data_IF_065840477153
#
_entry.id   IF_065840477153
#
_cell.length_a   1.000
_cell.length_b   1.000
_cell.length_c   1.000
_cell.angle_alpha   90.00
_cell.angle_beta   90.00
_cell.angle_gamma   90.00
#
_symmetry.space_group_name_H-M   'P 1'
#
loop_
_entity.id
_entity.type
_entity.pdbx_description
1 polymer ?
#
# COMPACT_ATOMS: atom_id res chain seq x y z
N UNK A 1 13.77 27.36 12.75
CA UNK A 1 12.60 27.53 13.87
C UNK A 1 11.31 26.41 13.40
N UNK A 2 11.28 26.21 12.08
CA UNK A 2 10.48 25.09 11.72
C UNK A 2 10.89 23.58 11.78
N UNK A 3 12.20 23.13 11.99
CA UNK A 3 13.43 21.94 12.15
C UNK A 3 12.78 21.96 14.04
N UNK A 4 12.50 23.01 14.85
CA UNK A 4 12.50 22.56 16.64
C UNK A 4 11.52 21.98 16.29
N UNK A 5 10.03 21.94 16.04
CA UNK A 5 8.81 21.66 16.32
C UNK A 5 8.25 20.21 16.06
N UNK A 6 8.97 19.80 14.15
CA UNK A 6 8.13 18.59 14.02
C UNK A 6 9.44 17.89 14.99
N UNK A 7 10.27 18.21 15.24
CA UNK A 7 11.16 17.83 16.44
C UNK A 7 10.19 17.56 18.10
N UNK A 8 10.04 17.96 18.25
CA UNK A 8 9.12 18.42 19.82
C UNK A 8 7.97 17.10 19.52
N UNK A 9 7.28 16.75 18.36
CA UNK A 9 6.49 16.01 18.25
C UNK A 9 6.98 14.50 17.49
N UNK A 10 8.61 14.30 16.94
CA UNK A 10 8.80 13.12 16.70
C UNK A 10 9.58 12.92 18.13
N UNK A 11 10.50 13.58 18.95
CA UNK A 11 11.79 13.91 20.48
C UNK A 11 9.80 13.32 21.29
N UNK A 12 8.87 14.05 21.24
CA UNK A 12 7.63 13.19 22.09
C UNK A 12 7.31 12.02 21.94
N UNK A 13 7.37 11.29 20.51
CA UNK A 13 7.54 9.86 20.17
C UNK A 13 8.69 9.24 20.86
N UNK A 14 9.72 9.98 20.35
CA UNK A 14 11.40 8.92 20.67
C UNK A 14 11.49 9.25 22.62
N UNK A 15 11.20 10.33 23.23
CA UNK A 15 11.40 10.46 24.60
C UNK A 15 9.98 9.36 25.28
N UNK A 16 8.69 9.24 24.72
CA UNK A 16 8.12 8.05 25.03
C UNK A 16 8.75 6.20 25.43
N UNK A 17 9.27 6.15 23.81
CA UNK A 17 10.06 4.89 23.78
C UNK A 17 11.17 4.82 24.74
N UNK A 18 11.92 6.17 24.83
CA UNK A 18 12.90 5.74 25.64
C UNK A 18 13.03 6.28 26.93
N UNK A 19 12.01 6.63 27.86
CA UNK A 19 11.60 7.18 29.31
C UNK A 19 11.56 5.66 29.88
N UNK A 20 10.65 4.99 29.11
CA UNK A 20 9.70 3.98 29.65
C UNK A 20 10.12 2.41 29.45
N UNK A 21 11.85 2.46 29.99
CA UNK A 21 12.55 0.95 30.21
C UNK A 21 11.61 0.54 31.83
N UNK A 22 10.27 0.88 32.22
CA UNK A 22 9.74 0.05 33.41
C UNK A 22 9.17 -0.78 32.94
N UNK A 23 9.66 -2.05 33.83
CA UNK A 23 9.54 -3.70 33.96
C UNK A 23 7.68 -3.63 33.88
N UNK A 24 6.87 -4.05 33.18
CA UNK A 24 5.24 -4.49 33.07
C UNK A 24 4.40 -4.98 33.86
N UNK A 25 4.99 -4.75 35.35
CA UNK A 25 4.92 -5.19 36.50
C UNK A 25 4.13 -4.06 37.30
N UNK A 26 3.92 -2.72 36.83
CA UNK A 26 3.51 -1.62 37.98
C UNK A 26 2.43 -0.83 37.45
N UNK A 27 1.61 -1.50 36.45
CA UNK A 27 0.05 -0.88 36.08
C UNK A 27 -1.07 -1.33 36.81
N UNK A 28 -1.77 -0.99 37.89
CA UNK A 28 -2.75 -1.55 38.71
C UNK A 28 -3.90 -0.84 37.54
N UNK A 29 -5.51 -1.32 37.85
CA UNK A 29 -6.20 -0.67 37.09
C UNK A 29 -6.71 0.17 38.20
N UNK A 30 -6.40 1.64 38.30
CA UNK A 30 -7.00 2.51 38.57
C UNK A 30 -8.95 3.02 38.76
N UNK A 31 -9.47 3.84 39.43
CA UNK A 31 -10.56 4.01 39.66
C UNK A 31 -11.44 4.80 38.33
N UNK A 32 -12.55 4.55 37.77
CA UNK A 32 -13.11 5.71 36.91
C UNK A 32 -12.66 7.42 36.98
N UNK A 33 -11.80 7.44 35.70
CA UNK A 33 -11.15 8.89 35.52
C UNK A 33 -12.74 9.75 36.01
N UNK A 34 -12.33 10.68 36.33
CA UNK A 34 -13.20 12.13 36.97
C UNK A 34 -13.63 12.85 35.31
N UNK A 35 -15.13 13.18 35.50
CA UNK A 35 -14.93 13.89 34.13
C UNK A 35 -14.28 15.08 33.66
N UNK A 36 -13.47 15.23 33.01
CA UNK A 36 -12.66 16.50 32.28
C UNK A 36 -12.99 17.58 32.15
N UNK A 37 -12.34 18.80 32.51
CA UNK A 37 -12.81 19.95 31.80
C UNK A 37 -11.67 20.53 30.81
N UNK A 38 -11.99 20.19 29.81
CA UNK A 38 -11.34 21.12 28.12
C UNK A 38 -10.84 22.42 28.53
N UNK A 39 -11.68 23.05 29.52
CA UNK A 39 -11.21 24.67 29.04
C UNK A 39 -9.48 25.44 29.78
N UNK A 40 -9.03 24.39 30.72
CA UNK A 40 -7.35 24.88 31.03
C UNK A 40 -7.10 24.89 29.99
N UNK A 41 -6.89 23.91 28.53
CA UNK A 41 -5.60 23.23 27.67
C UNK A 41 -5.54 24.75 26.84
N UNK A 42 -4.36 25.68 26.79
CA UNK A 42 -4.29 26.73 26.42
C UNK A 42 -3.28 26.17 24.70
N UNK A 43 -3.62 25.52 23.87
CA UNK A 43 -3.05 24.84 23.05
C UNK A 43 -2.58 25.96 21.97
N UNK A 44 -2.92 27.14 22.08
CA UNK A 44 -2.41 28.05 21.60
C UNK A 44 -1.01 28.76 21.75
N UNK A 45 -1.05 28.63 23.43
CA UNK A 45 0.31 28.90 23.85
C UNK A 45 1.68 28.09 23.01
N UNK A 46 1.07 27.17 23.10
CA UNK A 46 2.12 25.77 22.25
C UNK A 46 2.64 25.68 21.33
N UNK A 47 2.08 27.15 20.39
CA UNK A 47 1.86 27.12 18.70
C UNK A 47 1.15 28.24 18.58
N UNK A 48 1.57 29.47 18.71
CA UNK A 48 1.19 30.25 18.46
C UNK A 48 0.95 31.02 17.16
N UNK A 49 1.24 30.48 16.16
CA UNK A 49 1.45 30.86 14.52
C UNK A 49 0.52 30.08 13.66
N UNK A 50 -0.12 29.42 14.82
CA UNK A 50 -1.03 28.06 13.93
C UNK A 50 -2.40 28.70 13.10
N UNK A 51 -3.17 29.85 13.72
CA UNK A 51 -4.15 30.60 13.15
C UNK A 51 -3.34 31.67 11.94
N UNK A 52 -2.26 32.05 11.38
CA UNK A 52 -1.64 32.50 10.84
C UNK A 52 -1.54 31.84 9.59
N UNK A 53 -1.58 30.45 9.75
CA UNK A 53 -1.19 29.53 8.80
C UNK A 53 -2.60 28.79 8.24
N UNK A 54 -3.86 29.39 9.14
CA UNK A 54 -5.17 29.04 8.47
C UNK A 54 -5.78 27.61 9.13
N UNK A 55 -5.23 27.30 10.43
CA UNK A 55 -5.27 26.50 11.54
C UNK A 55 -6.15 26.96 12.73
N UNK A 56 -7.21 26.41 12.94
CA UNK A 56 -8.55 26.86 13.72
C UNK A 56 -8.08 25.58 14.93
N UNK A 57 -7.26 26.12 16.00
CA UNK A 57 -7.04 25.36 17.04
C UNK A 57 -8.46 24.30 17.67
N UNK A 58 -9.40 25.13 17.77
CA UNK A 58 -10.55 24.83 18.62
C UNK A 58 -10.93 23.15 17.64
N UNK A 59 -10.61 23.11 16.78
CA UNK A 59 -10.86 21.86 15.41
C UNK A 59 -9.70 20.95 16.24
N UNK A 60 -9.06 20.82 16.47
CA UNK A 60 -7.79 20.05 17.11
C UNK A 60 -7.15 20.22 18.48
N UNK A 61 -8.08 20.73 19.22
CA UNK A 61 -7.95 20.38 21.13
C UNK A 61 -8.48 19.70 21.59
N UNK A 62 -9.47 19.94 21.00
CA UNK A 62 -10.32 17.83 21.58
C UNK A 62 -9.33 16.94 20.92
N UNK A 63 -8.69 16.56 19.85
CA UNK A 63 -8.20 15.31 19.20
C UNK A 63 -7.00 15.41 20.13
N UNK A 64 -6.16 16.70 20.19
CA UNK A 64 -4.98 16.56 21.23
C UNK A 64 -4.83 15.52 22.34
N UNK A 65 -5.92 16.57 23.02
CA UNK A 65 -6.36 15.94 24.53
C UNK A 65 -6.52 14.58 24.31
N UNK A 66 -7.63 14.05 23.18
CA UNK A 66 -7.40 12.53 23.57
C UNK A 66 -6.24 11.82 23.33
N UNK A 67 -5.35 12.25 22.06
CA UNK A 67 -4.22 11.76 22.17
C UNK A 67 -3.52 11.79 22.98
N UNK A 68 -3.30 12.69 24.26
CA UNK A 68 -3.04 12.64 25.27
C UNK A 68 -3.21 12.32 26.24
N UNK A 69 -4.58 11.91 26.79
CA UNK A 69 -5.45 11.08 27.44
C UNK A 69 -4.51 9.84 27.28
N UNK A 70 -4.69 8.98 25.95
CA UNK A 70 -4.65 7.82 25.51
C UNK A 70 -3.00 7.79 25.80
N UNK A 71 -2.13 8.35 26.10
CA UNK A 71 -0.75 8.25 26.61
C UNK A 71 -0.43 8.06 28.17
N UNK A 72 -1.68 8.64 28.99
CA UNK A 72 -1.22 8.21 30.29
C UNK A 72 -2.46 7.39 30.80
N UNK A 73 -3.48 6.84 29.91
CA UNK A 73 -4.52 5.94 30.33
C UNK A 73 -4.83 4.70 29.84
N UNK A 74 -3.56 4.89 28.62
CA UNK A 74 -4.06 3.13 27.74
C UNK A 74 -2.32 2.77 27.28
N UNK A 75 -2.38 1.67 27.19
CA UNK A 75 -0.69 0.82 26.66
C UNK A 75 -0.18 2.10 25.42
N UNK A 76 1.04 2.03 25.76
CA UNK A 76 1.77 3.10 25.05
C UNK A 76 1.90 2.67 23.49
N UNK A 77 1.74 1.24 22.74
CA UNK A 77 0.95 1.20 21.30
C UNK A 77 -0.12 1.53 21.00
N UNK A 78 -0.76 2.01 21.61
CA UNK A 78 -1.99 2.86 21.23
C UNK A 78 -1.89 4.20 21.26
N UNK A 79 -1.34 5.19 22.49
CA UNK A 79 -0.76 6.13 22.30
C UNK A 79 0.12 6.59 21.40
N UNK A 80 1.08 6.01 20.42
CA UNK A 80 2.03 6.25 19.59
C UNK A 80 1.03 6.22 18.41
N UNK A 81 -0.01 4.99 18.27
CA UNK A 81 -0.95 5.13 16.98
C UNK A 81 -1.50 6.28 17.00
N UNK A 82 -2.25 6.61 18.22
CA UNK A 82 -3.08 7.94 18.17
C UNK A 82 -2.45 9.04 17.81
N UNK A 83 -0.87 9.17 18.24
CA UNK A 83 -0.33 10.42 17.60
C UNK A 83 0.47 10.53 16.45
N UNK A 84 0.45 9.43 15.99
CA UNK A 84 1.08 9.16 14.22
C UNK A 84 -0.73 9.35 13.57
N UNK A 85 -1.42 9.36 13.65
CA UNK A 85 -2.66 9.48 13.12
C UNK A 85 -3.13 10.54 13.25
N UNK A 86 -2.93 11.88 14.69
CA UNK A 86 -3.60 12.81 14.90
C UNK A 86 -2.45 13.78 13.66
N UNK A 87 -1.06 13.67 13.90
CA UNK A 87 0.00 14.03 12.78
C UNK A 87 -0.22 13.62 11.70
N UNK A 88 -0.86 12.36 11.05
CA UNK A 88 -0.90 12.28 9.37
C UNK A 88 -1.69 13.14 8.95
N UNK A 89 -3.16 13.33 9.74
CA UNK A 89 -4.41 14.00 9.16
C UNK A 89 -3.80 15.70 9.44
N UNK A 90 -2.81 16.05 10.37
CA UNK A 90 -2.33 17.83 10.58
C UNK A 90 -1.52 17.85 9.44
N UNK A 91 -0.88 16.81 9.16
CA UNK A 91 0.53 17.71 8.43
C UNK A 91 -0.34 16.81 6.63
N UNK A 92 -0.86 16.29 6.58
CA UNK A 92 -1.74 15.92 5.63
C UNK A 92 -2.80 17.23 4.97
N UNK A 93 -3.47 17.59 6.28
CA UNK A 93 -3.72 18.63 5.31
C UNK A 93 -3.11 19.99 5.33
N UNK A 94 -2.13 20.11 6.22
CA UNK A 94 -1.00 21.32 5.97
C UNK A 94 -0.39 21.32 4.67
N UNK A 95 0.21 19.74 4.34
CA UNK A 95 1.29 19.80 3.13
C UNK A 95 -0.03 19.84 2.04
N UNK A 96 -1.35 19.62 1.64
CA UNK A 96 -2.13 19.74 0.93
C UNK A 96 -2.18 21.54 0.60
N UNK A 97 -1.77 22.00 1.97
CA UNK A 97 -2.11 23.88 1.59
C UNK A 97 -0.31 24.04 0.88
N UNK A 98 0.35 23.49 1.45
CA UNK A 98 1.40 23.89 0.79
C UNK A 98 1.66 23.58 -0.82
N UNK A 99 0.68 22.60 -1.39
CA UNK A 99 0.93 22.11 -2.60
C UNK A 99 1.82 20.91 -2.87
N UNK A 100 1.80 20.32 -1.31
CA UNK A 100 2.72 18.44 -1.16
C UNK A 100 1.54 17.41 -1.26
N UNK A 101 0.70 17.42 -2.10
CA UNK A 101 0.07 16.26 -2.04
C UNK A 101 0.14 14.80 -2.30
N UNK A 102 1.59 14.71 -2.31
CA UNK A 102 2.18 13.01 -2.67
C UNK A 102 2.83 13.26 -1.20
N UNK A 103 3.40 13.75 -0.58
CA UNK A 103 3.09 13.66 0.67
C UNK A 103 2.84 13.09 1.63
N UNK A 104 1.68 14.08 1.92
CA UNK A 104 0.28 13.85 2.44
C UNK A 104 -0.47 12.66 2.06
N UNK A 105 -0.67 12.13 1.19
CA UNK A 105 -0.97 10.78 0.86
C UNK A 105 0.37 9.67 1.07
N UNK A 106 1.32 9.63 1.29
CA UNK A 106 2.03 8.79 1.98
C UNK A 106 2.24 8.57 3.08
N UNK A 107 2.10 9.79 3.83
CA UNK A 107 1.95 10.02 5.61
C UNK A 107 0.34 9.40 5.70
N UNK A 108 -0.64 9.76 5.21
CA UNK A 108 -2.22 8.88 5.07
C UNK A 108 -1.75 7.20 5.22
N UNK A 109 -0.99 6.98 4.15
CA UNK A 109 -0.55 5.27 3.33
C UNK A 109 0.05 4.73 4.72
N UNK A 110 1.10 5.38 5.60
CA UNK A 110 1.57 4.81 6.69
C UNK A 110 0.87 4.93 7.97
N UNK A 111 -0.13 6.32 7.70
CA UNK A 111 -1.29 5.90 8.95
C UNK A 111 -1.89 4.34 9.37
N UNK A 112 -2.79 4.57 8.15
CA UNK A 112 -3.40 3.35 8.00
C UNK A 112 -2.67 1.88 8.65
N UNK A 113 -0.79 1.79 8.13
CA UNK A 113 -0.67 0.24 8.91
C UNK A 113 -1.23 0.41 10.65
N UNK A 114 -1.61 1.73 10.87
CA UNK A 114 -1.87 1.51 12.25
C UNK A 114 -3.01 1.56 13.11
N UNK A 115 -4.05 1.77 12.15
CA UNK A 115 -5.34 2.19 12.59
C UNK A 115 -6.13 0.99 12.27
N UNK A 116 -5.84 -0.15 11.53
CA UNK A 116 -6.27 -1.09 10.90
C UNK A 116 -7.15 -1.89 11.68
N UNK A 117 -6.33 -2.03 12.87
CA UNK A 117 -6.16 -3.30 14.14
C UNK A 117 -7.49 -2.76 14.67
N UNK A 118 -7.45 -1.61 15.63
CA UNK A 118 -9.11 -1.08 16.28
C UNK A 118 -9.91 -0.07 15.26
N UNK A 119 -9.17 0.96 14.59
CA UNK A 119 -9.63 2.09 14.56
C UNK A 119 -10.74 2.09 13.57
N UNK A 120 -11.73 0.80 13.13
CA UNK A 120 -12.61 1.01 11.96
C UNK A 120 -13.89 0.29 12.94
N UNK A 121 -13.78 0.30 14.36
CA UNK A 121 -14.74 0.68 15.50
C UNK A 121 -15.19 1.91 15.55
N UNK A 122 -16.43 1.76 15.17
CA UNK A 122 -17.37 3.35 15.28
C UNK A 122 -17.79 3.69 16.40
N UNK A 123 -17.84 2.88 16.68
CA UNK A 123 -17.70 3.18 19.05
C UNK A 123 -16.37 3.48 19.63
N UNK A 124 -15.14 3.68 18.84
CA UNK A 124 -13.92 3.65 19.52
C UNK A 124 -13.50 5.47 19.99
N UNK A 125 -13.02 5.68 21.03
CA UNK A 125 -13.17 7.40 21.68
C UNK A 125 -11.92 7.61 20.78
N UNK A 126 -11.71 7.57 19.43
CA UNK A 126 -10.61 8.03 18.78
C UNK A 126 -10.88 9.12 18.04
N UNK A 127 -10.46 9.95 18.36
CA UNK A 127 -10.46 11.74 17.73
C UNK A 127 -10.54 11.62 16.11
N UNK A 128 -10.38 10.73 15.48
CA UNK A 128 -10.61 10.46 13.98
C UNK A 128 -10.82 9.87 13.80
N UNK A 129 -12.68 9.30 12.97
CA UNK A 129 -12.50 7.96 12.53
C UNK A 129 -11.74 7.47 11.37
N UNK A 130 -12.18 5.98 11.07
CA UNK A 130 -10.83 5.12 10.15
C UNK A 130 -11.25 5.66 8.89
N UNK A 131 -12.80 5.83 8.57
CA UNK A 131 -13.87 6.71 7.80
C UNK A 131 -12.96 7.90 7.05
N UNK A 132 -12.89 8.86 8.06
CA UNK A 132 -12.35 10.30 7.80
C UNK A 132 -10.89 10.37 7.31
N UNK A 133 -10.79 9.28 7.34
CA UNK A 133 -8.61 8.79 6.85
C UNK A 133 -9.23 8.30 5.52
N UNK A 134 -10.17 7.65 5.63
CA UNK A 134 -9.90 6.79 4.14
C UNK A 134 -10.48 8.23 2.84
N UNK A 135 -12.13 8.85 3.61
CA UNK A 135 -12.39 10.06 2.66
C UNK A 135 -11.05 11.01 1.96
N UNK A 136 -9.70 11.35 3.26
CA UNK A 136 -8.71 12.28 2.87
C UNK A 136 -8.04 11.04 2.27
N UNK A 137 -7.85 9.96 2.70
CA UNK A 137 -6.69 9.16 0.94
C UNK A 137 -7.61 9.09 -0.28
N UNK A 138 -8.91 8.72 -0.75
CA UNK A 138 -9.51 9.00 -1.21
C UNK A 138 -9.37 10.09 -2.13
N UNK A 139 -9.71 11.48 -1.60
CA UNK A 139 -9.31 12.69 -2.03
C UNK A 139 -8.02 13.03 -2.44
N UNK A 140 -6.63 12.65 -2.01
CA UNK A 140 -5.37 12.90 -2.27
C UNK A 140 -4.94 11.95 -3.06
N UNK A 141 -5.58 10.21 -3.22
CA UNK A 141 -5.09 9.34 -4.11
C UNK A 141 -5.48 9.97 -5.43
N UNK A 142 -6.83 10.55 -5.59
CA UNK A 142 -7.60 11.36 -7.08
C UNK A 142 -6.66 12.29 -7.32
N UNK A 143 -6.45 13.22 -6.65
CA UNK A 143 -5.82 14.50 -6.54
C UNK A 143 -4.24 14.12 -7.60
N UNK A 144 -3.46 13.19 -6.81
CA UNK A 144 -2.45 12.69 -7.05
C UNK A 144 -2.20 11.66 -8.64
N UNK A 145 -3.42 11.11 -8.86
CA UNK A 145 -3.70 10.18 -9.96
C UNK A 145 -3.64 11.27 -11.30
N UNK A 146 -4.38 12.33 -10.86
CA UNK A 146 -4.25 13.58 -11.74
C UNK A 146 -3.29 14.11 -12.46
N UNK A 147 -1.91 14.34 -10.95
CA UNK A 147 -0.83 14.70 -11.46
C UNK A 147 0.67 13.40 -12.36
N UNK A 148 -0.36 12.20 -11.78
CA UNK A 148 0.24 10.90 -12.38
C UNK A 148 -0.40 10.54 -14.12
N UNK A 149 -1.12 11.27 -14.28
CA UNK A 149 -2.09 10.29 -15.42
C UNK A 149 -1.43 10.43 -16.48
N UNK A 150 -0.73 12.16 -16.61
CA UNK A 150 -0.41 11.95 -18.25
C UNK A 150 1.11 11.41 -18.34
N UNK A 151 1.28 10.34 -17.84
CA UNK A 151 2.27 9.20 -17.48
C UNK A 151 2.28 8.35 -18.57
N UNK A 152 0.77 7.57 -18.48
CA UNK A 152 0.23 5.89 -18.55
C UNK A 152 0.67 5.87 -20.63
N UNK A 153 1.26 4.92 -21.11
CA UNK A 153 1.18 5.04 -22.36
C UNK A 153 0.08 4.35 -22.45
N UNK A 154 -1.10 4.84 -23.77
CA UNK A 154 -1.84 4.25 -24.35
C UNK A 154 -1.43 2.91 -25.21
N UNK A 155 -1.67 1.57 -25.29
CA UNK A 155 -0.94 0.24 -25.71
C UNK A 155 -2.68 -0.87 -26.19
N UNK A 156 -2.41 -0.84 -26.95
CA UNK A 156 -3.37 -1.92 -27.33
C UNK A 156 -3.26 -3.34 -25.90
N UNK A 157 -4.46 -3.51 -25.45
CA UNK A 157 -4.62 -4.76 -24.96
C UNK A 157 -3.82 -6.01 -24.83
N UNK A 158 -3.44 -6.38 -26.06
CA UNK A 158 -2.96 -7.25 -26.90
C UNK A 158 -1.47 -7.27 -27.27
N UNK A 159 -0.82 -6.13 -26.48
CA UNK A 159 0.83 -5.76 -26.89
C UNK A 159 1.44 -6.86 -26.20
N UNK A 160 2.48 -6.94 -27.13
CA UNK A 160 3.30 -7.79 -26.50
C UNK A 160 4.96 -7.72 -26.21
N UNK A 161 5.54 -8.03 -25.68
CA UNK A 161 6.86 -7.42 -25.84
C UNK A 161 8.16 -8.81 -25.92
N UNK A 162 8.51 -8.34 -26.97
CA UNK A 162 9.40 -9.43 -27.59
C UNK A 162 10.48 -10.39 -26.96
N UNK A 163 10.57 -11.88 -26.44
CA UNK A 163 11.48 -12.23 -25.82
C UNK A 163 11.08 -12.34 -24.10
N UNK A 164 10.27 -11.27 -23.52
CA UNK A 164 9.60 -10.83 -22.37
C UNK A 164 9.14 -12.32 -21.62
N UNK A 165 9.99 -12.78 -20.83
CA UNK A 165 9.67 -13.92 -19.84
C UNK A 165 9.08 -14.02 -18.69
N UNK A 166 7.82 -14.34 -18.73
CA UNK A 166 6.42 -13.98 -18.06
C UNK A 166 6.33 -14.92 -16.97
N UNK A 167 6.36 -15.18 -15.51
CA UNK A 167 5.11 -15.76 -14.91
C UNK A 167 4.36 -15.70 -13.70
N UNK A 168 3.49 -16.28 -14.01
CA UNK A 168 1.59 -15.68 -12.85
C UNK A 168 2.72 -16.40 -11.85
N UNK A 169 2.25 -15.68 -10.82
CA UNK A 169 2.49 -17.40 -9.46
C UNK A 169 1.28 -16.98 -8.42
N UNK A 170 0.48 -17.64 -8.01
CA UNK A 170 -0.55 -17.81 -6.74
C UNK A 170 -0.18 -19.02 -5.74
N UNK A 171 -1.04 -18.71 -4.72
CA UNK A 171 -1.08 -19.25 -3.77
C UNK A 171 -2.78 -19.42 -3.37
N UNK A 172 -3.24 -21.03 -3.62
CA UNK A 172 -4.13 -21.50 -3.25
C UNK A 172 -4.86 -22.62 -2.26
N UNK A 173 -3.91 -22.00 -1.06
CA UNK A 173 -4.18 -23.43 0.26
C UNK A 173 -5.17 -23.74 0.82
N UNK A 174 -6.72 -23.29 -0.32
CA UNK A 174 -7.91 -23.65 0.36
C UNK A 174 -8.05 -25.48 -0.10
N UNK A 175 -9.50 -25.77 0.50
CA UNK A 175 -9.78 -27.36 -0.11
C UNK A 175 -10.06 -27.70 -1.29
N UNK A 176 -9.54 -28.68 -1.93
CA UNK A 176 -9.32 -28.98 -3.18
C UNK A 176 -10.64 -28.41 -3.69
N UNK A 177 -12.32 -29.07 -3.35
CA UNK A 177 -13.26 -29.04 -3.63
C UNK A 177 -13.75 -27.28 -3.71
N UNK A 178 -13.42 -26.44 -3.05
CA UNK A 178 -13.52 -24.78 -2.19
C UNK A 178 -13.56 -24.22 -3.71
N UNK A 179 -14.71 -23.68 -4.19
CA UNK A 179 -14.93 -22.57 -5.09
C UNK A 179 -14.18 -21.99 -5.87
N UNK A 180 -13.50 -21.69 -4.83
CA UNK A 180 -12.51 -20.02 -5.55
C UNK A 180 -11.12 -20.70 -6.04
N UNK A 181 -10.75 -21.85 -5.38
CA UNK A 181 -9.97 -22.65 -5.75
C UNK A 181 -9.50 -23.56 -7.25
N UNK A 182 -11.37 -23.95 -7.20
CA UNK A 182 -11.65 -24.65 -8.57
C UNK A 182 -11.99 -23.53 -9.84
N UNK A 183 -12.21 -22.20 -9.36
CA UNK A 183 -12.41 -21.48 -10.29
C UNK A 183 -11.25 -20.53 -10.76
N UNK A 184 -10.82 -20.45 -9.89
CA UNK A 184 -9.08 -19.25 -10.15
C UNK A 184 -8.20 -20.16 -10.14
N UNK A 185 -8.34 -21.55 -10.32
CA UNK A 185 -7.28 -22.21 -10.95
C UNK A 185 -7.60 -22.31 -12.97
N UNK A 186 -8.95 -22.52 -12.82
CA UNK A 186 -9.61 -22.31 -14.28
C UNK A 186 -9.14 -21.51 -15.09
N UNK A 187 -9.68 -20.00 -14.30
CA UNK A 187 -9.28 -18.76 -14.79
C UNK A 187 -8.02 -18.75 -15.30
N UNK A 188 -7.03 -18.79 -14.34
CA UNK A 188 -5.39 -18.92 -14.89
C UNK A 188 -4.94 -20.01 -15.95
N UNK A 189 -5.57 -21.79 -15.77
CA UNK A 189 -4.98 -22.30 -16.85
C UNK A 189 -5.29 -22.00 -17.76
N UNK A 190 -6.86 -21.03 -18.52
CA UNK A 190 -7.25 -20.65 -19.70
C UNK A 190 -6.46 -19.48 -20.04
N UNK A 191 -6.20 -18.56 -18.95
CA UNK A 191 -5.40 -17.22 -19.06
C UNK A 191 -3.59 -17.71 -19.35
N UNK A 192 -3.22 -18.84 -19.05
CA UNK A 192 -1.85 -19.18 -19.26
C UNK A 192 -1.90 -20.05 -20.96
N UNK A 193 -3.22 -20.62 -21.46
CA UNK A 193 -2.98 -21.18 -22.53
C UNK A 193 -3.22 -19.66 -23.90
N UNK A 194 -4.16 -19.17 -23.26
CA UNK A 194 -4.27 -18.04 -24.23
C UNK A 194 -3.04 -17.15 -24.27
N UNK A 195 -2.10 -16.62 -23.67
CA UNK A 195 -1.22 -15.79 -23.47
C UNK A 195 0.38 -16.11 -23.56
N UNK A 196 0.01 -17.84 -23.52
CA UNK A 196 1.56 -18.49 -23.07
C UNK A 196 2.99 -17.94 -22.00
N UNK A 197 2.12 -18.23 -21.12
CA UNK A 197 2.82 -17.41 -19.30
C UNK A 197 3.30 -19.06 -18.98
N UNK A 198 4.09 -19.25 -17.80
CA UNK A 198 4.32 -20.02 -17.01
C UNK A 198 3.29 -19.29 -16.13
N UNK A 199 2.90 -20.98 -15.54
CA UNK A 199 1.86 -20.71 -14.05
C UNK A 199 2.63 -21.72 -13.31
N UNK A 200 2.99 -20.96 -11.97
CA UNK A 200 2.89 -21.10 -10.74
C UNK A 200 2.13 -21.22 -9.56
N UNK A 201 1.33 -22.41 -9.58
CA UNK A 201 -0.08 -23.02 -8.88
C UNK A 201 0.03 -23.30 -7.40
N UNK A 202 0.35 -22.71 -6.47
CA UNK A 202 1.01 -23.70 -4.97
C UNK A 202 -0.43 -24.09 -4.80
N UNK A 203 -0.45 -25.13 -4.00
CA UNK A 203 -2.54 -25.27 -3.41
C UNK A 203 -1.88 -25.85 -1.93
N UNK A 204 -0.76 -25.38 -1.61
CA UNK A 204 -0.20 -25.81 -0.05
C UNK A 204 1.04 -25.54 0.07
N UNK A 205 1.22 -25.13 2.00
CA UNK A 205 2.85 -24.36 2.13
C UNK A 205 3.93 -25.47 2.06
N UNK A 206 3.59 -26.89 1.67
CA UNK A 206 4.72 -27.52 1.62
C UNK A 206 5.62 -27.80 -0.25
N UNK A 207 4.44 -27.30 -0.68
CA UNK A 207 4.74 -27.00 -2.23
C UNK A 207 5.80 -25.53 -2.35
N UNK A 208 6.11 -24.94 -1.46
CA UNK A 208 7.05 -23.77 -1.66
C UNK A 208 7.97 -24.00 -0.46
N UNK A 209 9.16 -24.20 -0.95
CA UNK A 209 10.47 -24.38 -1.18
C UNK A 209 11.06 -23.20 0.04
N UNK A 210 11.77 -24.11 0.91
CA UNK A 210 12.44 -22.86 1.59
C UNK A 210 13.66 -22.05 0.79
N UNK A 211 13.81 -21.17 0.98
CA UNK A 211 14.49 -20.46 -0.03
C UNK A 211 16.09 -19.93 1.13
N UNK A 212 16.85 -21.13 1.20
CA UNK A 212 17.92 -20.83 2.09
C UNK A 212 19.15 -19.28 1.87
N UNK A 213 19.24 -19.06 0.78
CA UNK A 213 20.36 -17.84 0.27
C UNK A 213 19.71 -16.92 0.70
N UNK A 214 18.39 -16.86 1.03
CA UNK A 214 17.17 -15.66 1.72
C UNK A 214 16.69 -15.34 3.05
N UNK A 215 17.31 -16.58 3.30
CA UNK A 215 17.08 -17.67 5.00
C UNK A 215 15.06 -17.04 4.90
N UNK A 216 14.14 -17.41 4.41
CA UNK A 216 12.82 -17.59 3.78
C UNK A 216 12.46 -19.13 3.84
N UNK A 217 11.65 -19.60 4.92
CA UNK A 217 11.11 -20.38 5.41
C UNK A 217 9.84 -20.08 5.66
N UNK A 218 8.66 -20.47 4.79
CA UNK A 218 7.09 -20.48 5.52
C UNK A 218 6.76 -21.18 6.40
N UNK A 219 7.15 -22.56 6.93
CA UNK A 219 7.04 -23.06 7.98
C UNK A 219 8.19 -22.95 9.38
N UNK A 220 8.87 -21.51 9.55
CA UNK A 220 9.45 -20.77 10.51
C UNK A 220 8.64 -20.65 11.56
N UNK A 221 6.80 -20.62 11.49
CA UNK A 221 5.83 -20.53 12.59
C UNK A 221 5.85 -18.78 12.97
N UNK A 222 6.76 -17.94 12.36
CA UNK A 222 7.03 -16.87 12.57
C UNK A 222 5.60 -16.02 11.22
N UNK A 223 6.01 -16.20 10.03
CA UNK A 223 5.18 -15.88 8.94
C UNK A 223 4.37 -16.64 8.53
N UNK A 224 3.03 -16.22 8.77
CA UNK A 224 1.56 -16.10 8.16
C UNK A 224 1.61 -17.04 6.77
N UNK A 225 0.27 -17.72 6.45
CA UNK A 225 0.39 -17.66 5.27
C UNK A 225 0.39 -16.17 4.02
N UNK A 226 -0.07 -15.25 4.53
CA UNK A 226 -0.32 -14.21 3.66
C UNK A 226 1.19 -13.56 3.58
N UNK A 227 2.24 -14.22 4.20
CA UNK A 227 3.18 -13.47 3.60
C UNK A 227 4.15 -14.88 3.08
N UNK A 228 3.52 -16.21 2.95
CA UNK A 228 3.91 -17.18 2.14
C UNK A 228 4.45 -16.54 0.42
N UNK A 229 3.50 -15.76 -0.12
CA UNK A 229 3.69 -14.72 -1.39
C UNK A 229 5.20 -14.11 -1.63
N UNK A 230 5.58 -13.77 -0.72
CA UNK A 230 7.18 -13.33 -0.79
C UNK A 230 8.11 -14.45 -1.14
N UNK A 231 8.27 -15.60 -0.11
CA UNK A 231 9.11 -16.26 -0.30
C UNK A 231 8.96 -17.57 -1.63
N UNK A 232 7.59 -17.48 -2.23
CA UNK A 232 7.13 -18.36 -3.54
C UNK A 232 7.97 -17.46 -4.71
N UNK A 233 7.33 -16.28 -4.74
CA UNK A 233 7.80 -14.78 -5.38
C UNK A 233 9.76 -15.06 -5.61
N UNK A 234 9.95 -15.31 -4.55
CA UNK A 234 11.33 -15.06 -4.72
C UNK A 234 12.21 -16.29 -4.99
N UNK A 235 11.43 -18.10 -4.89
CA UNK A 235 11.72 -18.97 -5.45
C UNK A 235 11.62 -18.40 -6.71
N UNK A 236 10.68 -18.11 -7.39
CA UNK A 236 10.84 -18.33 -8.80
C UNK A 236 11.20 -17.43 -9.83
N UNK A 237 11.80 -15.81 -8.95
CA UNK A 237 12.43 -15.43 -9.44
C UNK A 237 14.33 -15.97 -9.21
N UNK A 238 14.45 -16.83 -8.63
CA UNK A 238 15.70 -16.96 -8.11
C UNK A 238 16.47 -18.06 -9.26
N UNK A 239 15.45 -18.74 -9.58
CA UNK A 239 15.45 -19.48 -11.20
C UNK A 239 16.36 -18.89 -12.34
N UNK A 240 15.94 -17.82 -12.31
CA UNK A 240 16.65 -16.93 -12.84
C UNK A 240 15.51 -17.48 -15.31
N UNK A 241 14.93 -17.74 -14.81
CA UNK A 241 14.30 -18.38 -16.10
C UNK A 241 13.30 -16.95 -16.56
N UNK A 242 12.40 -16.00 -15.59
CA UNK A 242 11.78 -15.34 -15.64
C UNK A 242 12.03 -13.80 -16.07
N UNK A 243 12.00 -12.85 -16.64
CA UNK A 243 11.97 -11.53 -16.33
C UNK A 243 10.84 -10.96 -15.75
N UNK A 244 9.97 -10.95 -15.49
CA UNK A 244 8.70 -11.10 -14.74
C UNK A 244 7.92 -11.72 -13.78
N UNK A 245 7.38 -11.23 -12.79
CA UNK A 245 6.57 -12.36 -12.71
C UNK A 245 5.56 -11.40 -11.46
N UNK A 246 4.21 -12.03 -12.20
CA UNK A 246 2.80 -11.69 -11.68
C UNK A 246 2.82 -12.29 -10.58
N UNK A 247 2.23 -11.03 -9.47
CA UNK A 247 2.05 -12.39 -8.16
C UNK A 247 0.06 -11.58 -8.02
N UNK A 248 -0.22 -13.07 -8.25
CA UNK A 248 -2.02 -12.91 -7.96
C UNK A 248 -2.62 -13.94 -6.58
N UNK A 249 -3.46 -12.97 -5.64
CA UNK A 249 -4.16 -13.56 -4.62
C UNK A 249 -5.19 -14.42 -5.41
N UNK A 250 -4.96 -15.75 -4.27
CA UNK A 250 -6.53 -16.94 -4.65
C UNK A 250 -8.01 -16.31 -5.45
N UNK A 251 -8.06 -15.09 -4.91
CA UNK A 251 -9.37 -14.53 -5.06
C UNK A 251 -9.57 -13.44 -5.78
N UNK A 252 -8.35 -13.34 -6.41
CA UNK A 252 -8.10 -11.85 -7.57
C UNK A 252 -8.13 -12.95 -9.00
N UNK A 253 -9.35 -12.11 -10.07
CA UNK A 253 -9.61 -13.12 -11.11
C UNK A 253 -8.86 -12.23 -12.57
N UNK A 254 -8.23 -12.91 -13.54
CA UNK A 254 -8.43 -12.39 -14.78
C UNK A 254 -9.96 -12.03 -15.20
N UNK A 255 -10.48 -10.57 -15.76
CA UNK A 255 -12.14 -10.34 -16.13
C UNK A 255 -11.49 -9.84 -17.89
N UNK A 256 -10.06 -9.56 -18.64
CA UNK A 256 -10.34 -9.34 -19.53
C UNK A 256 -9.33 -10.20 -20.32
N UNK A 257 -9.79 -11.01 -20.89
CA UNK A 257 -9.15 -11.63 -21.58
C UNK A 257 -7.55 -11.89 -22.85
N UNK A 258 -8.39 -10.49 -23.18
CA UNK A 258 -8.05 -10.19 -24.66
C UNK A 258 -6.57 -8.70 -24.16
N UNK A 259 -6.12 -8.87 -23.15
CA UNK A 259 -5.32 -8.06 -22.21
C UNK A 259 -4.18 -9.05 -22.27
N UNK A 260 -3.11 -8.50 -22.11
CA UNK A 260 -2.20 -9.10 -22.12
C UNK A 260 -0.84 -8.66 -20.91
N UNK A 261 -0.34 -9.78 -19.75
CA UNK A 261 0.76 -8.71 -18.76
C UNK A 261 1.67 -7.99 -19.55
N UNK A 262 2.32 -8.61 -20.79
CA UNK A 262 3.20 -7.13 -21.18
C UNK A 262 2.80 -5.95 -21.55
N UNK A 263 1.39 -5.64 -21.51
CA UNK A 263 1.04 -4.76 -22.23
C UNK A 263 0.69 -3.46 -21.03
N UNK A 264 0.51 -4.10 -19.75
CA UNK A 264 0.47 -3.48 -18.51
C UNK A 264 2.01 -3.35 -18.31
N UNK A 265 2.77 -4.10 -18.20
CA UNK A 265 4.24 -3.90 -18.25
C UNK A 265 4.78 -2.38 -19.00
N UNK A 266 4.16 -2.89 -20.36
CA UNK A 266 5.14 -1.35 -20.91
C UNK A 266 4.27 -0.13 -20.85
N UNK A 267 2.93 -0.14 -20.42
CA UNK A 267 2.22 0.63 -19.90
C UNK A 267 2.96 1.58 -19.18
N UNK A 268 3.64 0.92 -18.18
CA UNK A 268 3.92 1.93 -16.83
C UNK A 268 5.69 1.78 -17.15
N UNK A 269 6.01 0.56 -17.68
CA UNK A 269 7.72 0.93 -17.94
C UNK A 269 8.19 1.74 -18.86
N UNK A 270 7.09 2.88 -19.26
CA UNK A 270 7.74 3.36 -20.76
C UNK A 270 8.57 4.71 -19.58
N UNK A 271 9.55 5.52 -20.46
CA UNK A 271 10.10 6.37 -19.33
C UNK A 271 10.29 7.67 -19.37
N UNK A 272 9.06 7.71 -18.80
CA UNK A 272 8.24 8.82 -18.66
C UNK A 272 6.95 8.75 -17.40
N UNK A 273 7.34 8.45 -16.20
CA UNK A 273 6.66 8.65 -15.34
C UNK A 273 6.39 10.17 -14.61
N UNK A 274 5.13 10.49 -14.65
CA UNK A 274 4.63 12.31 -14.34
C UNK A 274 5.44 12.46 -12.65
N UNK A 275 5.83 11.08 -11.94
CA UNK A 275 6.33 11.07 -10.96
C UNK A 275 7.86 11.69 -11.08
N UNK A 276 8.39 11.14 -12.12
CA UNK A 276 9.79 12.19 -12.93
C UNK A 276 10.36 13.23 -13.16
N UNK A 277 8.59 13.70 -13.79
CA UNK A 277 8.33 15.11 -14.35
C UNK A 277 8.34 16.16 -13.11
N UNK A 278 9.84 16.68 -12.80
CA UNK A 278 9.71 18.11 -12.01
C UNK A 278 8.72 18.94 -13.32
N UNK A 279 7.75 20.10 -12.88
CA UNK A 279 7.77 20.72 -14.17
C UNK A 279 9.02 21.66 -14.75
N UNK A 280 9.18 21.80 -16.16
CA UNK A 280 9.85 21.33 -17.01
C UNK A 280 11.02 22.94 -16.36
N UNK A 281 12.41 22.33 -16.52
CA UNK A 281 13.39 23.39 -16.05
C UNK A 281 12.76 25.01 -16.49
N UNK A 282 12.58 25.76 -15.55
CA UNK A 282 11.93 27.19 -15.41
C UNK A 282 13.51 28.06 -15.46
N UNK A 283 13.43 29.43 -15.66
CA UNK A 283 15.11 30.14 -15.87
C UNK A 283 15.14 30.56 -14.53
N UNK A 284 13.97 30.31 -13.59
CA UNK A 284 13.49 30.74 -12.59
C UNK A 284 14.25 29.76 -11.40
N UNK A 285 14.64 28.14 -11.67
CA UNK A 285 15.48 27.25 -10.85
C UNK A 285 16.46 28.16 -10.94
N UNK A 286 16.70 27.94 -9.14
CA UNK A 286 18.48 27.49 -9.00
C UNK A 286 19.51 26.47 -9.11
N UNK A 287 20.67 26.22 -9.98
CA UNK A 287 21.28 25.39 -9.73
C UNK A 287 21.48 24.29 -9.21
N UNK A 288 21.24 24.75 -7.66
CA UNK A 288 21.14 23.04 -6.88
C UNK A 288 20.02 22.56 -7.24
N UNK A 289 18.73 23.07 -7.18
CA UNK A 289 17.78 22.39 -8.40
C UNK A 289 17.57 21.83 -9.18
N UNK A 290 18.11 21.98 -10.32
CA UNK A 290 18.73 21.53 -11.47
C UNK A 290 19.85 20.46 -11.35
N UNK A 291 20.76 20.47 -10.54
CA UNK A 291 21.30 19.62 -10.24
C UNK A 291 20.82 18.70 -9.53
N UNK A 292 19.58 19.23 -7.92
CA UNK A 292 19.27 17.43 -7.87
C UNK A 292 17.64 16.80 -8.76
N UNK A 293 17.40 17.85 -9.50
CA UNK A 293 16.82 17.41 -10.94
C UNK A 293 17.52 16.32 -11.80
N UNK A 294 18.62 16.51 -12.05
CA UNK A 294 19.54 15.62 -12.57
C UNK A 294 19.81 14.17 -11.48
N UNK A 295 19.70 14.69 -10.30
CA UNK A 295 19.82 13.32 -9.41
C UNK A 295 18.75 12.88 -9.02
N UNK A 296 17.52 13.28 -9.67
CA UNK A 296 16.29 12.81 -9.17
C UNK A 296 15.26 12.16 -10.22
N UNK A 297 15.58 12.98 -11.43
CA UNK A 297 15.81 12.26 -12.86
C UNK A 297 15.93 11.10 -12.87
N UNK A 298 14.52 9.74 -12.84
CA UNK A 298 15.09 8.16 -12.77
C UNK A 298 16.51 8.55 -14.32
N UNK A 299 17.83 8.37 -13.85
CA UNK A 299 18.49 7.81 -14.62
C UNK A 299 17.81 6.86 -15.80
N UNK A 300 18.19 7.41 -16.93
CA UNK A 300 17.30 6.86 -18.69
C UNK A 300 17.42 4.75 -18.01
N UNK A 301 18.75 4.99 -17.53
CA UNK A 301 19.13 3.16 -17.37
C UNK A 301 18.13 2.62 -16.29
N UNK A 302 17.56 3.64 -15.31
CA UNK A 302 16.53 3.20 -13.60
C UNK A 302 15.17 2.02 -14.69
N UNK A 303 15.63 0.79 -14.30
CA UNK A 303 14.79 -0.24 -14.74
C UNK A 303 13.83 -0.25 -13.61
N UNK A 304 12.49 -0.24 -14.38
CA UNK A 304 11.41 -0.56 -13.24
C UNK A 304 11.35 -1.85 -12.83
N UNK A 305 11.38 -2.15 -11.24
CA UNK A 305 11.07 -3.81 -10.89
C UNK A 305 9.81 -3.49 -10.13
N UNK A 306 8.93 -2.65 -9.69
CA UNK A 306 7.70 -2.93 -9.24
C UNK A 306 6.64 -2.17 -9.80
N UNK A 307 5.55 -3.05 -10.20
CA UNK A 307 4.25 -2.06 -10.37
C UNK A 307 3.41 -2.88 -9.52
N UNK A 308 2.65 -2.31 -8.83
CA UNK A 308 1.30 -2.72 -7.88
C UNK A 308 0.26 -1.13 -8.26
N UNK A 309 -1.32 -1.42 -7.45
CA UNK A 309 -1.84 -0.42 -7.97
C UNK A 309 -2.24 0.21 -6.01
N UNK A 310 -2.72 1.01 -6.15
CA UNK A 310 -3.12 1.97 -4.69
C UNK A 310 -4.36 1.80 -4.57
N UNK A 311 -4.99 2.10 -3.32
CA UNK A 311 -6.45 2.18 -2.93
C UNK A 311 -6.84 3.39 -2.02
N UNK A 312 -7.66 3.90 -1.68
CA UNK A 312 -7.77 5.17 -0.42
C UNK A 312 -6.86 4.65 0.90
N UNK A 313 -6.77 2.95 0.79
CA UNK A 313 -5.85 2.80 2.66
C UNK A 313 -4.93 2.52 2.47
N UNK A 314 -4.24 2.59 0.70
CA UNK A 314 -2.54 2.30 0.39
C UNK A 314 -2.35 1.30 -0.88
N UNK A 315 -1.59 1.04 -0.72
CA UNK A 315 -1.26 -0.41 -1.49
C UNK A 315 -2.53 -1.38 -0.58
N UNK A 316 -2.25 -2.15 -2.14
CA UNK A 316 -3.48 -3.21 -1.44
C UNK A 316 -2.34 -4.34 -2.49
N UNK A 317 -1.71 -5.38 -2.05
CA UNK A 317 -0.95 -6.39 -2.31
C UNK A 317 -1.30 -7.69 -2.86
N UNK A 318 -2.59 -7.55 -3.27
CA UNK A 318 -2.88 -9.10 -3.93
C UNK A 318 -2.90 -8.80 -5.45
N UNK A 319 -2.08 -8.14 -6.05
CA UNK A 319 -2.05 -8.08 -7.51
C UNK A 319 -0.72 -7.16 -7.72
N UNK A 320 0.39 -7.70 -7.94
CA UNK A 320 1.56 -6.86 -8.24
C UNK A 320 2.25 -7.75 -9.45
N UNK A 321 3.41 -6.35 -9.83
CA UNK A 321 4.15 -7.12 -10.93
C UNK A 321 5.63 -6.93 -10.27
N UNK A 322 6.46 -7.91 -10.09
CA UNK A 322 7.90 -8.14 -9.87
C UNK A 322 8.90 -8.30 -11.48
N UNK A 323 9.55 -7.47 -11.17
CA UNK A 323 10.90 -7.66 -12.17
C UNK A 323 12.24 -8.57 -11.66
N UNK A 324 12.68 -9.39 -12.75
CA UNK A 324 13.73 -9.56 -11.79
C UNK A 324 14.92 -8.84 -11.92
N UNK A 325 15.45 -8.47 -10.77
CA UNK A 325 16.79 -7.43 -10.66
C UNK A 325 16.89 -7.80 -9.23
N UNK A 326 18.42 -7.36 -9.18
CA UNK A 326 19.21 -7.17 -7.76
C UNK A 326 18.06 -6.22 -6.60
N UNK A 327 17.35 -5.30 -7.06
CA UNK A 327 16.47 -4.61 -6.10
C UNK A 327 15.74 -5.54 -5.73
N UNK A 328 14.66 -5.96 -6.65
CA UNK A 328 13.56 -6.75 -6.44
C UNK A 328 14.39 -8.03 -5.26
N UNK A 329 15.12 -8.61 -5.78
CA UNK A 329 16.06 -9.69 -4.73
C UNK A 329 16.14 -9.20 -3.13
N UNK A 330 16.76 -8.14 -2.94
CA UNK A 330 16.23 -6.71 -1.95
C UNK A 330 15.32 -6.55 -1.36
N UNK A 331 14.39 -6.53 -1.95
CA UNK A 331 13.33 -5.41 -1.56
C UNK A 331 12.80 -6.89 -0.99
N UNK A 332 12.16 -8.06 -1.30
CA UNK A 332 11.60 -9.02 -1.06
C UNK A 332 12.02 -9.70 0.40
N UNK A 333 13.51 -9.69 0.50
CA UNK A 333 13.96 -10.09 1.83
C UNK A 333 14.06 -9.28 2.58
N UNK A 334 13.86 -8.04 2.80
CA UNK A 334 13.49 -6.46 3.80
C UNK A 334 12.35 -6.91 3.66
N UNK A 335 11.35 -7.40 2.96
CA UNK A 335 10.09 -7.45 3.56
C UNK A 335 9.55 -8.61 4.25
N UNK A 336 10.06 -10.03 3.46
CA UNK A 336 10.20 -10.52 4.86
C UNK A 336 11.13 -10.16 5.80
N UNK A 337 12.25 -9.84 6.38
CA UNK A 337 12.64 -9.68 7.66
C UNK A 337 12.45 -8.28 8.22
N UNK A 338 11.33 -8.00 7.48
CA UNK A 338 10.73 -6.80 8.10
C UNK A 338 10.13 -7.21 9.77
N UNK A 339 10.21 -6.32 11.06
CA UNK A 339 10.15 -6.52 12.42
C UNK A 339 8.65 -5.24 13.32
N UNK A 340 8.12 -4.29 11.91
CA UNK A 340 7.68 -3.11 12.34
C UNK A 340 6.37 -3.68 12.91
N UNK A 341 5.69 -4.90 12.37
CA UNK A 341 4.29 -5.45 13.18
C UNK A 341 4.86 -6.55 14.44
N UNK A 342 4.93 -5.98 15.65
CA UNK A 342 5.10 -6.56 16.87
C UNK A 342 3.63 -7.15 17.43
N UNK A 343 3.26 -8.44 18.35
CA UNK A 343 2.24 -8.92 18.99
C UNK A 343 1.22 -9.07 17.88
N UNK A 344 -0.11 -8.50 18.30
CA UNK A 344 -1.50 -8.71 17.30
C UNK A 344 -1.46 -8.29 16.07
N UNK A 345 -0.72 -6.97 15.74
CA UNK A 345 -0.69 -6.70 14.59
C UNK A 345 0.03 -7.46 13.55
N UNK A 346 1.03 -8.21 14.00
CA UNK A 346 1.79 -9.17 13.13
C UNK A 346 0.71 -10.18 12.57
N UNK A 347 -0.27 -10.34 13.62
CA UNK A 347 -0.96 -11.72 13.41
C UNK A 347 -2.09 -11.11 12.51
N UNK A 348 -2.26 -10.02 12.24
CA UNK A 348 -3.35 -9.80 11.37
C UNK A 348 -3.48 -10.19 9.98
N UNK A 349 -4.54 -10.47 9.11
CA UNK A 349 -4.80 -11.11 7.63
C UNK A 349 -3.90 -9.90 6.88
N UNK A 350 -3.65 -8.94 7.16
CA UNK A 350 -3.08 -7.70 6.32
C UNK A 350 -1.58 -7.14 6.28
N UNK A 351 -0.78 -7.87 7.31
CA UNK A 351 0.28 -7.75 8.02
C UNK A 351 1.64 -7.50 6.77
N UNK A 352 1.27 -8.21 6.34
CA UNK A 352 1.90 -8.78 4.58
C UNK A 352 1.86 -7.24 4.10
N UNK A 353 0.69 -6.84 4.17
CA UNK A 353 0.46 -5.66 3.04
C UNK A 353 0.75 -4.09 3.81
N UNK A 354 1.08 -4.21 4.86
CA UNK A 354 1.09 -3.24 5.82
C UNK A 354 2.48 -2.70 5.95
N UNK A 355 3.47 -4.59 5.90
CA UNK A 355 4.94 -4.56 6.04
C UNK A 355 5.63 -3.98 4.43
N UNK A 356 4.75 -4.30 3.56
CA UNK A 356 5.38 -4.12 1.98
C UNK A 356 4.91 -2.73 1.94
N UNK A 357 3.89 -1.92 2.61
CA UNK A 357 3.79 -0.52 2.05
C UNK A 357 5.04 0.58 2.85
N UNK A 358 5.24 0.03 4.66
CA UNK A 358 6.72 0.63 5.41
C UNK A 358 7.59 0.60 4.56
N UNK A 359 7.91 -1.02 4.14
CA UNK A 359 9.52 -0.81 3.33
C UNK A 359 9.73 -0.39 2.14
N UNK A 360 8.31 0.10 1.19
CA UNK A 360 8.30 1.15 0.15
C UNK A 360 8.39 2.82 0.57
N UNK A 361 7.53 2.99 1.84
CA UNK A 361 7.32 4.39 2.12
C UNK A 361 7.70 5.32 3.01
N UNK A 362 8.77 4.02 4.20
CA UNK A 362 9.20 4.62 5.23
C UNK A 362 9.82 5.59 4.94
N UNK A 363 11.27 5.27 4.83
CA UNK A 363 11.98 5.97 3.89
C UNK A 363 11.75 7.69 3.66
N UNK A 364 11.83 7.52 2.72
CA UNK A 364 10.64 8.09 1.78
C UNK A 364 9.83 9.37 2.16
N UNK A 365 8.79 9.02 3.04
CA UNK A 365 8.08 9.56 4.03
C UNK A 365 8.42 10.75 4.60
N UNK A 366 9.46 9.92 5.89
CA UNK A 366 9.66 10.22 6.79
C UNK A 366 11.41 11.35 6.85
N UNK A 367 12.14 11.26 5.52
CA UNK A 367 13.52 11.62 5.07
C UNK A 367 12.86 13.43 5.20
N UNK A 368 13.32 13.76 5.87
CA UNK A 368 12.99 15.54 5.84
C UNK A 368 13.54 16.24 5.04
N UNK A 369 13.54 16.55 3.78
CA UNK A 369 14.52 16.74 2.61
C UNK A 369 13.58 18.32 2.00
N UNK A 370 13.88 19.70 2.19
CA UNK A 370 13.21 21.03 2.58
C UNK A 370 13.58 20.99 1.06
N UNK A 371 13.92 20.45 -0.01
CA UNK A 371 13.99 20.56 -1.46
C UNK A 371 13.15 19.47 -1.98
N UNK A 372 12.81 18.37 -1.57
CA UNK A 372 12.02 17.22 -1.77
C UNK A 372 10.36 17.80 -1.94
N UNK A 373 10.60 18.32 -0.32
CA UNK A 373 9.04 19.19 0.08
C UNK A 373 9.08 20.19 -0.75
N UNK A 374 9.73 21.43 -1.73
CA UNK A 374 9.94 21.84 -2.01
C UNK A 374 8.92 21.96 -3.94
N UNK A 375 9.21 20.31 -3.96
CA UNK A 375 8.89 20.08 -5.56
C UNK A 375 8.23 19.06 -5.69
N UNK A 376 7.46 18.66 -4.72
CA UNK A 376 6.28 17.37 -4.75
C UNK A 376 6.63 15.91 -5.13
N UNK A 377 8.09 15.70 -5.11
CA UNK A 377 8.78 14.65 -5.49
C UNK A 377 7.92 13.17 -5.45
N UNK A 378 8.39 12.08 -6.03
CA UNK A 378 7.74 10.71 -5.66
C UNK A 378 7.79 10.08 -4.75
N UNK A 379 6.96 9.94 -3.71
CA UNK A 379 7.17 9.25 -2.73
C UNK A 379 7.66 7.62 -2.76
N UNK A 380 7.39 7.54 -3.92
CA UNK A 380 7.91 6.01 -4.15
C UNK A 380 9.16 5.73 -5.02
N UNK A 381 10.17 4.65 -4.74
CA UNK A 381 11.58 4.32 -5.05
C UNK A 381 11.19 4.30 -6.28
N UNK A 382 12.23 4.66 -7.54
CA UNK A 382 12.71 5.22 -8.65
C UNK A 382 12.20 3.88 -9.27
N UNK A 383 12.63 2.68 -8.75
CA UNK A 383 12.20 1.23 -9.31
C UNK A 383 10.69 1.09 -9.49
N UNK A 384 9.86 1.63 -8.81
CA UNK A 384 8.27 1.70 -8.21
C UNK A 384 7.45 2.63 -9.32
N UNK A 385 6.17 1.70 -9.53
CA UNK A 385 5.28 2.33 -10.46
C UNK A 385 3.54 1.82 -9.80
N UNK A 386 3.21 3.20 -9.68
CA UNK A 386 1.41 2.94 -9.92
C UNK A 386 0.84 2.66 -10.52
N UNK A 387 0.23 1.47 -10.91
CA UNK A 387 -0.72 1.17 -11.95
C UNK A 387 -2.13 1.45 -11.40
N UNK A 388 -2.79 2.23 -12.30
CA UNK A 388 -4.06 2.26 -12.20
C UNK A 388 -4.79 1.28 -11.94
N UNK A 389 -6.07 1.28 -11.11
CA UNK A 389 -6.71 0.03 -10.30
C UNK A 389 -7.11 -0.80 -11.20
N UNK A 390 -7.95 -0.17 -12.67
CA UNK A 390 -8.60 -0.81 -13.83
C UNK A 390 -7.44 -1.70 -14.69
N UNK A 391 -6.27 -1.59 -14.29
CA UNK A 391 -5.22 -2.67 -14.92
C UNK A 391 -4.44 -3.37 -14.51
N UNK A 392 -4.53 -3.17 -12.58
CA UNK A 392 -4.22 -4.61 -12.14
C UNK A 392 -4.89 -5.12 -10.67
N UNK A 393 -6.22 -4.23 -10.24
CA UNK A 393 -6.71 -4.21 -9.25
C UNK A 393 -8.15 -3.51 -8.80
N UNK A 394 -8.82 -3.96 -9.77
CA UNK A 394 -10.29 -3.10 -9.24
C UNK A 394 -11.36 -3.92 -8.53
N UNK A 395 -11.98 -3.48 -7.26
CA UNK A 395 -12.61 -4.60 -6.62
C UNK A 395 -13.92 -5.26 -7.36
N UNK A 396 -14.65 -6.06 -6.36
CA UNK A 396 -16.00 -5.98 -6.14
C UNK A 396 -16.96 -4.90 -5.89
N UNK A 397 -17.96 -4.61 -5.79
CA UNK A 397 -19.16 -3.56 -5.90
C UNK A 397 -19.05 -3.26 -4.06
N UNK A 398 -19.13 -4.30 -3.27
CA UNK A 398 -19.21 -3.89 -1.95
C UNK A 398 -17.75 -3.74 -1.16
N UNK A 399 -16.76 -4.38 -1.80
CA UNK A 399 -15.61 -3.43 -1.34
C UNK A 399 -14.70 -2.39 -1.70
N UNK A 400 -15.23 -1.98 -3.16
CA UNK A 400 -14.84 -1.04 -3.23
C UNK A 400 -15.67 0.14 -2.57
N UNK A 401 -16.86 -0.31 -2.15
CA UNK A 401 -17.92 0.68 -1.36
C UNK A 401 -17.39 1.20 -0.02
N UNK A 402 -16.77 0.12 0.59
CA UNK A 402 -16.27 0.26 2.00
C UNK A 402 -15.00 0.82 2.12
N UNK A 403 -14.13 0.23 1.18
CA UNK A 403 -12.45 0.99 0.75
C UNK A 403 -12.69 1.93 0.01
N UNK A 404 -13.78 2.45 -0.22
CA UNK A 404 -13.98 4.22 -1.17
C UNK A 404 -12.70 3.84 -2.20
N UNK A 405 -13.17 2.89 -2.86
CA UNK A 405 -11.68 2.68 -4.21
C UNK A 405 -12.83 2.47 -5.50
N UNK A 406 -11.97 1.66 -6.64
CA UNK A 406 -12.51 1.84 -7.78
C UNK A 406 -13.64 0.21 -7.89
N UNK A 407 -14.98 0.01 -8.10
CA UNK A 407 -15.49 -0.98 -8.04
C UNK A 407 -14.67 -1.39 -9.90
N UNK A 408 -15.20 -2.70 -9.85
CA UNK A 408 -14.67 -3.19 -11.14
C UNK A 408 -15.50 -2.42 -12.23
N UNK A 409 -15.58 -2.56 -13.52
CA UNK A 409 -16.22 -2.33 -14.71
C UNK A 409 -15.42 -3.59 -15.76
N UNK A 410 -16.93 -3.57 -16.76
CA UNK A 410 -16.49 -4.50 -17.90
C UNK A 410 -15.05 -3.11 -18.68
N UNK A 411 -14.23 -3.86 -18.78
CA UNK A 411 -13.13 -3.93 -19.85
C UNK A 411 -11.90 -3.42 -18.37
N UNK A 412 -11.54 -3.57 -17.16
CA UNK A 412 -11.03 -3.92 -16.18
C UNK A 412 -10.57 -5.36 -16.29
N UNK A 413 -8.89 -4.83 -16.11
CA UNK A 413 -8.25 -6.12 -16.56
C UNK A 413 -8.37 -7.48 -15.33
N UNK A 414 -8.24 -6.85 -13.87
CA UNK A 414 -8.59 -7.87 -13.06
C UNK A 414 -9.56 -7.36 -11.93
N UNK A 415 -10.24 -8.37 -11.57
CA UNK A 415 -11.54 -8.25 -10.17
C UNK A 415 -10.99 -8.87 -9.19
N UNK A 416 -11.04 -8.45 -8.24
CA UNK A 416 -10.07 -8.70 -6.67
C UNK A 416 -10.81 -8.88 -6.00
N UNK A 417 -10.98 -9.71 -4.79
CA UNK A 417 -12.19 -10.00 -4.16
C UNK A 417 -12.06 -10.30 -2.32
N UNK A 418 -10.65 -8.61 -2.25
CA UNK A 418 -10.81 -8.83 -0.76
C UNK A 418 -11.56 -8.98 0.29
N UNK A 419 -11.38 -9.46 1.21
CA UNK A 419 -12.23 -9.78 2.43
C UNK A 419 -13.10 -10.86 2.35
N UNK A 420 -13.14 -11.58 0.88
CA UNK A 420 -14.18 -13.04 0.88
C UNK A 420 -13.84 -14.11 1.30
N UNK A 421 -13.43 -13.99 2.53
CA UNK A 421 -12.24 -15.35 2.74
C UNK A 421 -13.11 -15.92 3.89
N UNK A 422 -15.00 -15.92 4.03
CA UNK A 422 -15.28 -16.96 4.71
C UNK A 422 -15.91 -18.28 3.68
N UNK A 423 -16.10 -18.00 2.62
CA UNK A 423 -16.52 -18.83 1.82
C UNK A 423 -18.09 -19.10 1.78
N UNK A 424 -18.92 -17.62 1.85
CA UNK A 424 -19.87 -17.53 2.21
C UNK A 424 -20.85 -17.55 0.84
N UNK A 425 -22.10 -18.08 0.62
CA UNK A 425 -22.39 -18.20 -0.44
C UNK A 425 -22.44 -16.73 -1.07
N UNK A 426 -22.41 -15.51 -0.66
CA UNK A 426 -22.41 -14.67 -1.43
C UNK A 426 -20.74 -14.25 -2.29
N UNK A 427 -20.09 -14.56 -1.42
CA UNK A 427 -18.58 -14.31 -2.38
C UNK A 427 -18.04 -15.64 -3.10
N UNK A 428 -19.16 -16.80 -3.09
CA UNK A 428 -18.92 -18.15 -4.13
C UNK A 428 -19.66 -17.43 -5.41
N UNK A 429 -20.61 -16.58 -5.44
CA UNK A 429 -21.32 -16.48 -6.65
C UNK A 429 -20.64 -15.76 -6.72
N UNK A 430 -19.75 -14.57 -6.41
CA UNK A 430 -19.22 -13.63 -6.90
C UNK A 430 -17.65 -13.95 -7.81
N UNK A 431 -17.40 -14.68 -7.19
CA UNK A 431 -16.34 -16.01 -7.82
C UNK A 431 -16.77 -16.39 -9.16
N UNK A 432 -17.79 -17.19 -8.96
CA UNK A 432 -18.40 -17.87 -10.40
C UNK A 432 -18.98 -16.93 -11.17
N UNK A 433 -19.90 -15.48 -11.25
CA UNK A 433 -19.64 -14.71 -11.94
C UNK A 433 -18.59 -13.89 -12.78
N UNK A 434 -17.16 -13.89 -11.74
CA UNK A 434 -16.21 -13.58 -12.11
C UNK A 434 -15.68 -14.39 -13.32
N UNK A 435 -15.56 -15.68 -13.23
CA UNK A 435 -15.36 -16.58 -13.71
C UNK A 435 -16.24 -16.76 -15.24
N UNK A 436 -17.72 -16.72 -15.02
CA UNK A 436 -18.13 -16.68 -16.29
C UNK A 436 -18.42 -15.61 -17.49
N UNK A 437 -17.85 -14.39 -16.75
CA UNK A 437 -17.65 -13.21 -17.47
C UNK A 437 -16.53 -13.23 -18.41
N UNK A 438 -15.60 -13.83 -17.56
CA UNK A 438 -14.01 -13.81 -17.92
C UNK A 438 -14.32 -14.83 -19.17
N UNK A 439 -14.80 -16.18 -19.31
CA UNK A 439 -14.75 -17.03 -20.19
C UNK A 439 -16.20 -16.85 -21.34
N UNK A 440 -16.98 -16.31 -20.79
CA UNK A 440 -17.50 -15.55 -21.95
C UNK A 440 -17.20 -14.80 -23.03
N UNK A 441 -16.08 -13.96 -22.48
CA UNK A 441 -15.24 -13.18 -23.13
C UNK A 441 -13.96 -13.98 -23.94
N UNK A 442 -13.63 -14.86 -23.43
CA UNK A 442 -12.53 -16.03 -24.20
C UNK A 442 -13.24 -16.16 -25.49
N UNK A 443 -14.70 -16.58 -24.84
CA UNK A 443 -15.43 -17.40 -26.20
C UNK A 443 -15.43 -16.59 -27.36
N UNK A 444 -16.08 -15.50 -27.33
CA UNK A 444 -15.68 -14.13 -28.27
C UNK A 444 -14.66 -14.01 -28.88
N UNK A 445 -13.86 -13.64 -28.03
CA UNK A 445 -12.23 -14.10 -28.79
C UNK A 445 -11.93 -15.17 -29.45
N UNK A 446 -12.37 -15.76 -29.59
CA UNK A 446 -12.47 -17.30 -30.31
C UNK A 446 -13.19 -17.12 -31.64
N UNK A 447 -14.31 -16.14 -31.91
CA UNK A 447 -15.41 -16.38 -32.81
C UNK A 447 -14.79 -14.74 -33.84
N UNK A 448 -13.94 -14.37 -33.13
CA UNK A 448 -13.63 -13.30 -34.43
C UNK A 448 -12.18 -13.63 -34.55
#
# INVERSE_FOLDING_TARGET
MFRLRLYCWLLFAELARAEMQVSHAEVMPGPELPPCDNSEIKVAEECPNATSLGLVWSSFSQQLFAARAQLFGFSLSLAVSAVHKLLSQATSKFLVLQGRMRRALAFLHLGFIFVRDRGFSECSTWPAAGWDVMLAGRSLTERVRLLDDESVLKLEPAHRVDGLRIAVVTICAYAADAPVRVLCEQNRQIYKALHGYDLHFFTDAAQILPNKAARMNVQDGIHKPFFWKVNAVKNVLDTNKYDWVLWMDCDAFFMDPGRSIDSVIAMYSGNLTSASRLRPPSSEDSEEVRQMRRNMSPDPGVNISLIFAVDSTGINNGVWLLRNTAWSHDFLQRWWDSDILEGPGKEHNCSDQSTMLHALLHERAMKLDEIWDKYEAPIYPSEVRVARQEHLQSFHEATAATALSRAWRDGDFIKHHPGCHFYRLPCQQLYQEAQEIFYNKVVLLHQQ
#
